data_IF_704975214193
#
_entry.id   IF_704975214193
#
_cell.length_a   1.000
_cell.length_b   1.000
_cell.length_c   1.000
_cell.angle_alpha   90.00
_cell.angle_beta   90.00
_cell.angle_gamma   90.00
#
_symmetry.space_group_name_H-M   'P 1'
#
loop_
_entity.id
_entity.type
_entity.pdbx_description
1 polymer ?
#
# COMPACT_ATOMS: atom_id res chain seq x y z
N UNK A 1 -0.61 -19.57 65.26
CA UNK A 1 0.20 -19.61 64.19
C UNK A 1 -0.18 -18.12 63.46
N UNK A 2 0.60 -17.14 63.52
CA UNK A 2 0.52 -16.05 62.53
C UNK A 2 1.71 -15.15 62.25
N UNK A 3 1.86 -14.98 60.97
CA UNK A 3 3.56 -15.06 60.59
C UNK A 3 3.23 -13.61 60.40
N UNK A 4 5.36 -12.85 60.96
CA UNK A 4 5.68 -11.78 60.94
C UNK A 4 5.73 -11.72 59.73
N UNK A 5 5.98 -10.37 58.87
CA UNK A 5 6.73 -9.77 58.33
C UNK A 5 6.64 -8.22 57.67
N UNK A 6 8.06 -7.81 57.77
CA UNK A 6 8.70 -6.35 58.05
C UNK A 6 8.00 -5.49 56.62
N UNK A 7 7.79 -4.26 57.11
CA UNK A 7 8.34 -2.92 56.98
C UNK A 7 9.04 -2.55 55.58
N UNK A 8 8.19 -1.16 54.98
CA UNK A 8 9.25 0.14 55.19
C UNK A 8 8.45 1.22 54.51
N UNK A 9 7.82 2.27 55.30
CA UNK A 9 7.77 3.66 54.95
C UNK A 9 7.39 4.04 53.80
N UNK A 10 6.97 5.38 53.24
CA UNK A 10 7.55 6.78 53.12
C UNK A 10 6.80 7.75 52.59
N UNK A 11 7.24 8.68 53.48
CA UNK A 11 6.95 10.36 53.33
C UNK A 11 5.80 10.53 53.08
N UNK A 12 5.07 11.95 53.93
CA UNK A 12 4.29 13.04 53.82
C UNK A 12 5.12 14.06 53.49
N UNK A 13 4.95 14.56 51.84
CA UNK A 13 4.62 16.26 51.92
C UNK A 13 3.50 16.92 51.44
N UNK A 14 3.61 18.08 52.32
CA UNK A 14 2.81 18.89 52.05
C UNK A 14 2.57 19.93 50.86
N UNK A 15 1.37 20.23 50.82
CA UNK A 15 0.97 21.11 49.37
C UNK A 15 1.37 22.21 49.20
N UNK A 16 1.60 22.80 48.01
CA UNK A 16 1.10 24.08 47.91
C UNK A 16 0.66 24.23 46.50
N UNK A 17 -0.62 24.70 46.33
CA UNK A 17 -1.20 24.94 45.49
C UNK A 17 -0.47 26.38 44.65
N UNK A 18 -0.09 25.95 43.87
CA UNK A 18 0.49 27.27 42.82
C UNK A 18 -0.74 27.40 41.55
N UNK A 19 -1.31 28.03 41.47
CA UNK A 19 -2.11 28.42 40.25
C UNK A 19 -1.94 28.88 38.81
N UNK A 20 -1.45 28.10 37.42
CA UNK A 20 -0.87 28.88 36.42
C UNK A 20 -2.28 28.35 35.80
N UNK A 21 -2.31 29.22 35.09
CA UNK A 21 -3.71 29.62 33.80
C UNK A 21 -2.67 28.94 32.77
N UNK A 22 -2.43 28.16 32.58
CA UNK A 22 -2.29 27.36 31.01
C UNK A 22 -3.08 27.68 30.08
N UNK A 23 -3.46 29.07 29.23
CA UNK A 23 -3.93 29.20 27.83
C UNK A 23 -3.42 28.30 27.12
N UNK A 24 -4.45 27.11 27.03
CA UNK A 24 -4.13 26.16 25.69
C UNK A 24 -4.46 26.70 24.14
N UNK A 25 -2.86 27.91 23.76
CA UNK A 25 -3.03 27.41 22.57
C UNK A 25 -3.05 26.44 21.92
N UNK A 26 -4.53 25.86 21.19
CA UNK A 26 -4.77 24.69 20.58
C UNK A 26 -4.18 25.53 19.51
N UNK A 27 -2.65 25.28 19.05
CA UNK A 27 -2.01 25.65 17.40
C UNK A 27 -2.86 24.35 16.65
N UNK A 28 -3.87 24.73 15.99
CA UNK A 28 -4.57 23.98 14.84
C UNK A 28 -3.36 23.57 13.74
N UNK A 29 -2.11 22.60 14.04
CA UNK A 29 -1.74 22.85 12.65
C UNK A 29 -2.47 22.55 11.98
N UNK A 30 -2.22 23.18 10.68
CA UNK A 30 -3.00 23.00 9.03
C UNK A 30 -2.56 21.76 9.27
N UNK A 31 -3.46 20.45 8.93
CA UNK A 31 -3.86 19.66 8.49
C UNK A 31 -3.15 19.68 6.82
N UNK A 32 -2.03 19.66 6.80
CA UNK A 32 -1.44 19.70 4.97
C UNK A 32 -2.07 18.46 4.55
N UNK A 33 -3.71 18.72 3.85
CA UNK A 33 -4.34 17.80 2.98
C UNK A 33 -3.07 17.87 1.83
N UNK A 34 -2.87 16.34 1.75
CA UNK A 34 -2.16 16.38 0.54
C UNK A 34 -2.77 16.44 -1.10
N UNK A 35 -2.40 17.28 -1.24
CA UNK A 35 -3.18 18.36 -2.56
C UNK A 35 -3.18 17.58 -3.99
N UNK A 36 -2.16 16.48 -4.04
CA UNK A 36 -2.01 15.73 -5.63
C UNK A 36 -0.90 14.81 -5.28
N UNK A 37 -1.16 13.90 -6.01
CA UNK A 37 -0.29 12.61 -6.24
C UNK A 37 1.25 13.23 -7.13
N UNK A 38 2.53 13.29 -6.78
CA UNK A 38 3.85 13.48 -7.36
C UNK A 38 4.08 11.82 -7.54
N UNK A 39 5.12 11.86 -8.61
CA UNK A 39 6.23 10.97 -8.75
C UNK A 39 7.09 11.83 -9.28
N UNK A 40 8.43 11.85 -8.65
CA UNK A 40 10.28 12.70 -8.61
C UNK A 40 10.88 11.52 -8.90
N UNK A 41 11.52 11.89 -9.95
CA UNK A 41 13.45 11.22 -10.24
C UNK A 41 13.89 11.65 -8.97
N UNK A 42 14.66 11.25 -8.24
CA UNK A 42 15.54 11.29 -7.32
C UNK A 42 16.87 11.85 -8.19
N UNK A 43 17.42 11.65 -9.22
CA UNK A 43 18.58 11.79 -10.39
C UNK A 43 18.44 13.14 -10.66
N UNK A 44 17.09 14.12 -11.13
CA UNK A 44 16.99 15.57 -11.82
C UNK A 44 16.53 16.11 -10.61
N UNK A 45 16.80 16.45 -9.52
CA UNK A 45 16.48 17.58 -8.47
C UNK A 45 14.98 17.71 -8.80
N UNK A 46 13.72 17.52 -8.32
CA UNK A 46 12.00 18.17 -8.14
C UNK A 46 11.99 18.49 -9.10
N UNK A 47 12.25 17.89 -10.41
CA UNK A 47 11.31 17.96 -11.45
C UNK A 47 9.59 17.17 -11.01
N UNK A 48 8.86 18.26 -11.02
CA UNK A 48 7.04 18.17 -10.32
C UNK A 48 6.75 17.03 -11.61
N UNK A 49 7.47 17.21 -12.82
CA UNK A 49 6.37 16.33 -13.56
C UNK A 49 6.05 15.30 -13.21
N UNK A 50 4.33 14.67 -13.52
CA UNK A 50 3.81 13.87 -13.20
C UNK A 50 4.65 12.54 -13.76
N UNK A 51 5.42 11.46 -13.43
CA UNK A 51 5.82 10.47 -14.50
C UNK A 51 4.79 9.37 -15.28
N UNK A 52 4.79 9.54 -16.53
CA UNK A 52 4.23 9.34 -17.58
C UNK A 52 3.99 7.94 -17.55
N UNK A 53 4.62 7.38 -16.69
CA UNK A 53 4.94 5.55 -16.61
C UNK A 53 4.51 4.75 -15.24
N UNK A 54 2.52 5.19 -14.52
CA UNK A 54 2.34 4.50 -14.05
C UNK A 54 0.97 4.20 -14.36
N UNK A 55 0.40 3.17 -14.02
CA UNK A 55 -1.23 3.01 -14.74
C UNK A 55 -1.63 3.28 -13.07
N UNK A 56 -3.33 3.95 -12.93
CA UNK A 56 -3.89 4.12 -11.96
C UNK A 56 -5.22 3.20 -12.43
N UNK A 57 -5.57 2.84 -11.06
CA UNK A 57 -6.99 1.95 -11.46
C UNK A 57 -7.87 2.74 -10.08
N UNK A 58 -9.07 2.68 -10.94
CA UNK A 58 -9.99 3.62 -10.26
C UNK A 58 -11.37 2.49 -9.78
N UNK A 59 -11.85 2.32 -8.72
CA UNK A 59 -13.26 1.87 -8.38
C UNK A 59 -14.52 1.72 -9.26
N UNK A 60 -15.22 0.59 -9.06
CA UNK A 60 -16.40 0.64 -10.32
C UNK A 60 -15.62 -0.16 -11.44
N UNK A 61 -14.24 -0.85 -11.36
CA UNK A 61 -14.03 -1.42 -12.42
C UNK A 61 -13.91 -3.07 -12.24
N UNK A 62 -13.75 -3.79 -13.69
CA UNK A 62 -13.61 -4.88 -13.06
C UNK A 62 -12.66 -5.59 -14.39
N UNK A 63 -11.66 -6.28 -14.54
CA UNK A 63 -10.66 -6.60 -15.39
C UNK A 63 -10.65 -8.42 -15.14
N UNK A 64 -10.66 -8.92 -16.42
CA UNK A 64 -10.12 -10.23 -17.17
C UNK A 64 -8.91 -11.17 -16.76
N UNK A 65 -8.59 -11.93 -16.66
CA UNK A 65 -7.20 -12.55 -16.76
C UNK A 65 -6.47 -11.81 -17.91
N UNK A 66 -5.12 -12.11 -17.39
CA UNK A 66 -4.06 -11.50 -18.73
C UNK A 66 -3.87 -10.51 -18.08
N UNK A 67 -5.22 -9.78 -17.71
CA UNK A 67 -5.02 -8.11 -17.70
C UNK A 67 -3.93 -7.14 -17.37
N UNK A 68 -3.03 -6.73 -17.59
CA UNK A 68 -1.48 -6.06 -17.23
C UNK A 68 -1.30 -4.82 -16.94
N UNK A 69 -0.91 -4.13 -15.86
CA UNK A 69 -1.26 -2.86 -15.94
C UNK A 69 0.51 -2.08 -15.91
N UNK A 70 0.73 -1.35 -16.41
CA UNK A 70 2.57 -1.23 -16.48
C UNK A 70 2.86 -0.17 -16.03
N UNK A 71 4.04 -0.46 -15.08
CA UNK A 71 4.52 0.92 -15.01
C UNK A 71 6.10 1.35 -15.54
N UNK A 72 7.21 1.94 -15.37
CA UNK A 72 8.52 2.28 -16.04
C UNK A 72 9.13 0.90 -15.74
N UNK A 73 9.38 0.38 -14.52
CA UNK A 73 10.08 -0.63 -14.26
C UNK A 73 9.10 -2.02 -13.98
N UNK A 74 7.92 -1.97 -14.01
CA UNK A 74 7.11 -2.94 -13.07
C UNK A 74 6.18 -3.24 -13.86
N UNK A 75 5.48 -4.63 -13.61
CA UNK A 75 4.24 -4.60 -14.28
C UNK A 75 2.93 -5.81 -13.42
N UNK A 76 2.40 -4.77 -12.88
CA UNK A 76 1.04 -5.70 -12.39
C UNK A 76 0.43 -7.02 -13.18
N UNK A 77 -0.53 -8.22 -13.10
CA UNK A 77 -0.54 -8.80 -13.74
C UNK A 77 -1.61 -9.67 -13.15
N UNK A 78 -2.69 -9.58 -13.41
CA UNK A 78 -3.61 -10.45 -13.12
C UNK A 78 -3.54 -12.06 -13.84
N UNK A 79 -3.07 -13.03 -13.90
CA UNK A 79 -2.75 -14.23 -13.81
C UNK A 79 -3.76 -15.07 -14.32
N UNK A 80 -4.05 -15.72 -14.82
CA UNK A 80 -4.79 -17.07 -15.29
C UNK A 80 -5.25 -17.84 -13.95
N UNK A 81 -4.17 -18.42 -13.31
CA UNK A 81 -4.63 -18.82 -12.09
C UNK A 81 -5.36 -18.09 -10.31
N UNK A 82 -5.99 -17.07 -11.29
CA UNK A 82 -6.53 -15.80 -10.39
C UNK A 82 -5.90 -15.10 -9.55
N UNK A 83 -4.25 -15.41 -9.49
CA UNK A 83 -2.77 -14.50 -8.92
C UNK A 83 -3.12 -13.60 -9.19
N UNK A 84 -3.24 -12.44 -8.08
CA UNK A 84 -2.28 -10.87 -8.59
C UNK A 84 -1.23 -10.42 -8.59
N UNK A 85 -0.41 -10.75 -9.63
CA UNK A 85 0.92 -10.91 -9.42
C UNK A 85 2.10 -9.59 -9.79
N UNK A 86 3.04 -8.70 -9.16
CA UNK A 86 4.11 -7.76 -9.65
C UNK A 86 5.05 -8.36 -9.84
N UNK A 87 5.42 -7.97 -11.17
CA UNK A 87 6.98 -8.55 -12.03
C UNK A 87 7.58 -7.47 -12.21
N UNK A 88 8.73 -7.71 -11.98
CA UNK A 88 10.36 -6.78 -12.93
C UNK A 88 10.28 -6.51 -14.29
N UNK A 89 10.24 -5.31 -14.99
CA UNK A 89 10.48 -5.62 -16.05
C UNK A 89 12.31 -5.80 -16.43
N UNK A 90 12.71 -5.23 -15.57
CA UNK A 90 14.44 -5.23 -16.10
C UNK A 90 15.35 -6.38 -15.17
N UNK A 91 15.89 -7.27 -15.34
CA UNK A 91 17.36 -7.53 -14.85
C UNK A 91 18.23 -6.82 -14.14
N UNK A 92 19.03 -6.91 -12.90
CA UNK A 92 20.10 -5.62 -12.52
C UNK A 92 19.66 -6.32 -10.83
N UNK A 93 20.68 -4.96 -9.91
CA UNK A 93 20.80 -4.94 -8.52
C UNK A 93 19.69 -4.69 -8.56
N UNK A 94 18.70 -5.76 -6.90
CA UNK A 94 17.32 -4.68 -6.30
C UNK A 94 17.89 -3.97 -5.39
N UNK A 95 18.20 -2.90 -4.49
CA UNK A 95 18.40 -2.05 -3.86
C UNK A 95 17.10 -2.07 -2.50
N UNK A 96 15.91 -2.60 -2.86
CA UNK A 96 14.96 -2.69 -1.75
C UNK A 96 15.16 -4.16 -1.38
N UNK A 97 15.77 -5.35 -2.14
CA UNK A 97 15.95 -6.98 -2.12
C UNK A 97 17.45 -6.83 -1.76
N UNK A 98 18.33 -6.22 -2.04
CA UNK A 98 20.09 -6.86 -1.83
C UNK A 98 20.81 -7.66 -2.57
N UNK A 99 19.98 -8.16 -3.81
CA UNK A 99 20.34 -8.93 -4.21
C UNK A 99 19.86 -8.69 -5.52
N UNK A 100 20.54 -9.61 -6.74
CA UNK A 100 20.11 -9.34 -8.51
C UNK A 100 18.60 -10.01 -8.78
N UNK A 101 18.08 -9.57 -9.46
CA UNK A 101 16.81 -10.06 -10.19
C UNK A 101 16.65 -10.09 -11.42
N UNK A 102 16.09 -11.06 -12.06
CA UNK A 102 15.69 -11.43 -13.76
C UNK A 102 14.61 -10.49 -13.31
N UNK A 103 14.64 -10.27 -15.13
CA UNK A 103 13.55 -9.63 -15.85
C UNK A 103 12.67 -10.65 -15.78
N UNK A 104 10.87 -9.91 -15.46
CA UNK A 104 9.87 -11.25 -15.35
C UNK A 104 10.48 -12.20 -13.89
N UNK A 105 10.76 -11.31 -12.66
CA UNK A 105 10.84 -12.28 -11.30
C UNK A 105 9.35 -11.35 -10.65
N UNK A 106 8.76 -12.36 -10.44
CA UNK A 106 7.84 -11.95 -9.27
C UNK A 106 8.40 -11.30 -7.72
N UNK A 107 8.14 -9.96 -7.46
CA UNK A 107 8.69 -9.74 -6.42
C UNK A 107 7.31 -9.27 -5.26
N UNK A 108 6.23 -9.00 -5.96
CA UNK A 108 4.91 -9.80 -4.65
C UNK A 108 4.08 -10.09 -5.15
N UNK A 109 2.85 -11.05 -4.94
CA UNK A 109 1.91 -12.21 -4.90
C UNK A 109 0.69 -11.88 -3.81
N UNK A 110 -0.36 -11.76 -4.08
CA UNK A 110 -1.68 -11.78 -3.74
C UNK A 110 -1.60 -13.00 -2.92
N UNK A 111 -0.90 -14.49 -3.32
CA UNK A 111 -0.98 -15.36 -2.53
C UNK A 111 -2.27 -16.37 -3.03
N UNK A 112 -2.69 -16.28 -3.86
CA UNK A 112 -4.12 -17.05 -4.11
C UNK A 112 -3.74 -17.62 -5.47
N UNK A 113 -4.07 -18.96 -5.66
CA UNK A 113 -4.55 -19.31 -7.20
C UNK A 113 -5.68 -20.65 -6.54
N UNK A 114 -6.45 -20.47 -7.89
CA UNK A 114 -7.55 -21.05 -8.31
C UNK A 114 -7.16 -21.94 -8.95
N UNK A 115 -7.05 -23.74 -8.53
CA UNK A 115 -6.38 -24.42 -9.34
C UNK A 115 -7.95 -24.97 -9.80
N UNK A 116 -8.62 -24.77 -10.27
CA UNK A 116 -10.26 -25.35 -10.68
C UNK A 116 -10.80 -24.80 -12.43
N UNK A 117 -11.09 -23.87 -12.39
CA UNK A 117 -11.40 -22.57 -13.21
C UNK A 117 -11.20 -21.89 -13.62
N UNK A 118 -10.06 -21.28 -14.33
CA UNK A 118 -9.64 -19.85 -14.54
C UNK A 118 -10.68 -18.92 -15.65
N UNK A 119 -11.22 -19.56 -16.23
CA UNK A 119 -11.78 -19.04 -17.36
C UNK A 119 -13.41 -17.89 -17.14
N UNK A 120 -13.33 -17.94 -16.03
CA UNK A 120 -14.54 -17.59 -15.12
C UNK A 120 -14.04 -16.37 -13.59
N UNK A 121 -12.56 -16.14 -13.67
CA UNK A 121 -12.13 -14.99 -12.50
C UNK A 121 -12.05 -13.82 -12.96
N UNK A 122 -12.44 -12.91 -12.08
CA UNK A 122 -11.85 -11.76 -11.90
C UNK A 122 -11.16 -10.69 -11.16
N UNK A 123 -11.12 -9.86 -11.35
CA UNK A 123 -10.42 -8.99 -10.59
C UNK A 123 -11.45 -7.73 -10.14
N UNK A 124 -12.11 -7.14 -9.47
CA UNK A 124 -12.99 -6.21 -9.09
C UNK A 124 -12.37 -5.25 -7.91
N UNK A 125 -12.56 -3.82 -8.33
CA UNK A 125 -12.33 -2.94 -7.22
C UNK A 125 -13.38 -2.13 -6.93
N UNK A 126 -14.31 -2.62 -6.18
CA UNK A 126 -15.38 -2.68 -5.76
C UNK A 126 -15.77 -1.02 -5.30
N UNK A 127 -16.91 -0.13 -5.80
CA UNK A 127 -16.96 1.00 -5.42
C UNK A 127 -17.21 1.75 -3.33
N UNK A 128 -16.43 0.57 -2.67
CA UNK A 128 -16.48 0.53 -1.51
C UNK A 128 -15.13 0.62 -1.07
N UNK A 129 -14.11 0.80 -1.92
CA UNK A 129 -12.39 0.91 -1.82
C UNK A 129 -11.86 -0.25 -1.94
N UNK A 130 -12.62 -1.61 -1.70
CA UNK A 130 -11.69 -2.91 -1.54
C UNK A 130 -11.77 -2.96 -2.84
N UNK A 131 -10.67 -3.81 -3.13
CA UNK A 131 -10.05 -4.64 -4.24
C UNK A 131 -9.54 -6.08 -3.83
N UNK A 132 -10.27 -6.94 -4.69
CA UNK A 132 -10.42 -7.80 -4.15
C UNK A 132 -10.63 -8.98 -5.66
N UNK A 133 -9.84 -10.25 -5.88
CA UNK A 133 -9.78 -11.14 -6.71
C UNK A 133 -11.11 -12.60 -6.77
N UNK A 134 -11.92 -12.87 -7.24
CA UNK A 134 -13.23 -13.63 -7.24
C UNK A 134 -12.54 -14.71 -8.51
N UNK A 135 -13.34 -15.82 -8.21
CA UNK A 135 -13.97 -17.12 -8.76
C UNK A 135 -15.11 -17.26 -8.56
N UNK A 136 -15.65 -17.89 -9.98
CA UNK A 136 -17.05 -18.43 -9.67
C UNK A 136 -16.73 -20.21 -9.22
N UNK A 137 -17.72 -20.40 -8.39
CA UNK A 137 -18.18 -21.90 -8.77
C UNK A 137 -19.80 -21.94 -8.86
N UNK A 138 -20.43 -23.27 -8.63
CA UNK A 138 -21.11 -23.59 -8.32
C UNK A 138 -22.43 -22.78 -7.34
N UNK A 139 -21.80 -22.30 -6.49
CA UNK A 139 -22.57 -21.60 -5.44
C UNK A 139 -22.36 -20.04 -5.69
N UNK A 140 -22.11 -19.33 -6.75
CA UNK A 140 -21.81 -18.55 -7.36
C UNK A 140 -20.07 -17.35 -7.11
N UNK A 141 -20.36 -16.57 -6.84
CA UNK A 141 -18.70 -15.81 -6.71
C UNK A 141 -18.26 -15.95 -5.64
N UNK A 142 -17.02 -15.82 -4.87
CA UNK A 142 -16.58 -16.49 -3.96
C UNK A 142 -15.45 -15.63 -4.06
N UNK A 143 -15.11 -14.92 -3.14
CA UNK A 143 -13.78 -14.14 -3.15
C UNK A 143 -12.70 -14.70 -2.52
N UNK A 144 -11.41 -15.11 -3.28
CA UNK A 144 -10.09 -15.77 -3.54
C UNK A 144 -8.98 -14.54 -2.55
N UNK A 145 -9.14 -13.47 -2.94
CA UNK A 145 -8.03 -12.70 -2.02
C UNK A 145 -9.01 -11.13 -2.26
N UNK A 146 -8.49 -10.49 -1.00
CA UNK A 146 -8.47 -9.17 -1.51
C UNK A 146 -7.96 -8.22 -0.29
N UNK A 147 -7.79 -7.08 -0.25
CA UNK A 147 -6.60 -6.12 0.56
C UNK A 147 -7.21 -5.32 2.03
N UNK A 148 -8.11 -5.84 2.35
CA UNK A 148 -9.52 -5.71 3.32
C UNK A 148 -9.37 -4.17 3.36
N UNK A 149 -9.92 -3.56 2.92
CA UNK A 149 -9.76 -1.90 2.86
C UNK A 149 -11.51 -1.97 2.23
N UNK A 150 -12.04 -0.36 2.67
CA UNK A 150 -12.99 -0.11 2.87
C UNK A 150 -13.69 1.04 2.78
N UNK A 151 -12.81 2.15 1.79
CA UNK A 151 -11.83 3.67 2.24
C UNK A 151 -13.02 4.06 0.68
N UNK A 152 -14.06 3.76 0.34
CA UNK A 152 -15.16 4.31 -0.74
C UNK A 152 -14.39 4.12 -2.13
N UNK A 153 -15.31 5.28 -2.68
CA UNK A 153 -15.40 5.46 -4.04
C UNK A 153 -14.18 5.86 -4.28
N UNK A 154 -13.70 6.83 -3.70
CA UNK A 154 -12.72 8.05 -4.29
C UNK A 154 -11.00 7.20 -3.67
N UNK A 155 -10.98 5.85 -3.49
CA UNK A 155 -10.30 5.15 -3.41
C UNK A 155 -9.41 4.91 -4.75
N UNK A 156 -8.13 4.89 -5.09
CA UNK A 156 -7.43 4.30 -6.17
C UNK A 156 -6.38 3.80 -6.14
N UNK A 157 -5.86 2.72 -6.85
CA UNK A 157 -4.81 1.81 -6.86
C UNK A 157 -3.96 2.29 -7.97
N UNK A 158 -2.14 2.33 -7.38
CA UNK A 158 -1.54 3.09 -8.83
C UNK A 158 -0.46 2.08 -8.57
N UNK A 159 0.03 1.37 -10.02
CA UNK A 159 1.21 0.58 -10.45
C UNK A 159 2.61 1.78 -10.30
N UNK A 160 3.28 2.02 -9.04
CA UNK A 160 4.09 3.21 -9.08
C UNK A 160 5.81 3.15 -9.82
N UNK A 161 6.09 3.71 -10.15
CA UNK A 161 7.67 4.05 -10.59
C UNK A 161 8.79 3.20 -9.98
N UNK A 162 8.23 3.73 -8.57
CA UNK A 162 9.20 3.45 -7.20
C UNK A 162 8.90 1.92 -7.25
N UNK A 163 8.43 1.27 -7.96
CA UNK A 163 7.88 -0.74 -7.87
C UNK A 163 7.31 -0.98 -6.86
N UNK A 164 6.22 0.17 -6.77
CA UNK A 164 5.29 -0.15 -5.53
C UNK A 164 4.14 -0.31 -5.86
N UNK A 165 2.95 -1.23 -5.37
CA UNK A 165 1.45 -1.38 -5.75
C UNK A 165 1.04 -0.58 -4.16
N UNK A 166 0.04 0.45 -4.90
CA UNK A 166 -0.45 1.26 -3.45
C UNK A 166 -1.60 1.55 -3.77
N UNK A 167 -2.51 1.38 -2.27
CA UNK A 167 -3.89 1.66 -2.64
C UNK A 167 -3.98 3.18 -1.79
N UNK A 168 -4.39 4.19 -2.15
CA UNK A 168 -4.66 5.94 -2.25
C UNK A 168 -6.14 6.15 -1.57
N UNK A 169 -6.23 6.39 -0.31
CA UNK A 169 -7.41 7.53 -0.50
C UNK A 169 -7.19 8.77 0.41
N UNK A 170 -7.61 10.11 0.01
CA UNK A 170 -7.80 11.31 0.17
C UNK A 170 -5.79 11.59 0.45
N UNK A 171 -5.11 10.97 -0.49
CA UNK A 171 -3.50 11.23 -0.41
C UNK A 171 -2.74 10.24 0.72
N UNK A 172 -3.53 9.51 1.61
CA UNK A 172 -3.03 8.39 1.93
C UNK A 172 -3.02 7.11 1.84
N UNK A 173 -1.57 6.48 1.87
CA UNK A 173 -1.67 5.11 1.65
C UNK A 173 -2.62 4.11 2.28
N UNK A 174 -3.50 3.77 1.97
CA UNK A 174 -4.30 2.45 2.68
C UNK A 174 -4.06 1.20 2.90
N UNK A 175 -2.98 0.56 1.83
CA UNK A 175 -2.95 -0.48 1.40
C UNK A 175 -1.86 -0.25 0.76
N UNK A 176 -0.75 -1.30 0.74
CA UNK A 176 0.68 -1.46 -0.01
C UNK A 176 1.26 -2.96 -0.48
N UNK A 177 1.84 -2.99 -1.52
CA UNK A 177 2.55 -4.52 -1.97
C UNK A 177 4.26 -4.00 -1.27
N UNK A 178 4.62 -3.12 -0.68
CA UNK A 178 5.77 -3.01 0.07
C UNK A 178 6.24 -3.59 -0.80
N UNK A 179 6.28 -3.20 -2.34
CA UNK A 179 7.75 -3.77 -2.93
C UNK A 179 8.45 -2.44 -3.56
N UNK A 180 8.37 -1.18 -2.94
CA UNK A 180 9.19 0.05 -3.27
C UNK A 180 10.92 -0.61 -3.58
N UNK A 181 11.04 -0.04 -4.32
CA UNK A 181 12.93 -0.30 -4.73
C UNK A 181 13.05 -1.85 -5.46
N UNK A 182 12.00 -2.69 -5.40
CA UNK A 182 12.34 -4.03 -5.31
C UNK A 182 12.96 -4.78 -6.70
N UNK A 183 12.57 -3.58 -7.83
CA UNK A 183 13.21 -4.13 -9.00
C UNK A 183 13.90 -2.57 -9.98
N UNK A 184 14.90 -3.53 -10.45
CA UNK A 184 15.98 -2.31 -10.81
C UNK A 184 15.61 -1.54 -11.66
N UNK A 185 16.06 0.05 -11.34
CA UNK A 185 15.93 1.09 -11.68
C UNK A 185 15.27 2.10 -10.81
N UNK A 186 14.08 1.37 -10.17
CA UNK A 186 12.44 2.13 -9.68
C UNK A 186 13.32 2.80 -8.39
N UNK A 187 14.61 2.56 -7.83
CA UNK A 187 15.31 3.11 -6.52
C UNK A 187 15.10 4.63 -7.08
N UNK A 188 15.30 5.24 -8.46
CA UNK A 188 15.54 6.48 -8.59
C UNK A 188 14.50 7.20 -8.72
N UNK A 189 13.22 6.73 -8.15
CA UNK A 189 12.28 7.35 -8.22
C UNK A 189 11.52 7.40 -6.89
N UNK A 190 10.77 8.63 -6.37
CA UNK A 190 9.57 8.45 -5.49
C UNK A 190 8.64 8.47 -5.56
N UNK A 191 7.55 7.80 -5.30
CA UNK A 191 5.98 8.10 -5.53
C UNK A 191 4.92 8.54 -4.29
N UNK A 192 4.37 9.33 -4.14
CA UNK A 192 3.46 9.95 -3.06
C UNK A 192 2.56 10.96 -2.87
N UNK A 193 1.89 11.67 -2.15
CA UNK A 193 1.16 12.66 -2.25
C UNK A 193 1.97 14.01 -1.66
N UNK A 194 1.84 14.85 -2.09
CA UNK A 194 2.20 16.23 -1.65
C UNK A 194 1.06 17.54 -1.49
#
# INVERSE_FOLDING_TARGET
>A
MLKLRKSRRTIAVTGAAVGLMAALCVANAPTASATSYVCVPLSSGVDSSQCSHSSTLHTGSEWSPQTTFNSAFTYLRFQYDGNLVLYCKNSGYSYGLGRNVSAGQAVWASGWTNSGDIANDKWDFWSDGNMATYYENSAGWQVDWNTRTWHGADTIAIVQTDGNFVLWENGQAVWASNTYHYCPGSQDYWNGYR
#
